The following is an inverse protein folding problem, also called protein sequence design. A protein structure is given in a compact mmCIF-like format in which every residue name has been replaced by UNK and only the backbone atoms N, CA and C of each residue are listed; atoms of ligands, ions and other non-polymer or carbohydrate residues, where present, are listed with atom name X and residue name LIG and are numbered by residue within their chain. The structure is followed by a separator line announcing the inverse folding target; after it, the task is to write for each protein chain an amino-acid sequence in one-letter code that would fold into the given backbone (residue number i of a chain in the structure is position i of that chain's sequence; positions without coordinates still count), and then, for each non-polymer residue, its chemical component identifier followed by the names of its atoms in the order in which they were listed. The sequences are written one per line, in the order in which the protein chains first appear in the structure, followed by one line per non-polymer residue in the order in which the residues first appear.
data_IF_540472139901
#
_entry.id   IF_540472139901
#
_cell.length_a   1.000
_cell.length_b   1.000
_cell.length_c   1.000
_cell.angle_alpha   90.00
_cell.angle_beta   90.00
_cell.angle_gamma   90.00
#
_symmetry.space_group_name_H-M   'P 1'
#
loop_
_entity.id
_entity.type
_entity.pdbx_description
1 polymer ?
#
# COMPACT_ATOMS: atom_id res chain seq x y z
N UNK A 1 24.41 -1.60 29.49
CA UNK A 1 24.42 -1.09 27.77
C UNK A 1 23.61 -2.05 27.21
N UNK A 2 22.63 -2.31 26.74
CA UNK A 2 22.09 -2.79 25.41
C UNK A 2 22.08 -2.55 24.52
N UNK A 3 22.77 -3.35 23.37
CA UNK A 3 22.89 -3.14 21.87
C UNK A 3 21.48 -3.28 21.40
N UNK A 4 20.85 -2.43 20.62
CA UNK A 4 20.38 -2.63 19.52
C UNK A 4 20.72 -3.33 18.09
N UNK A 5 20.46 -4.44 17.91
CA UNK A 5 20.88 -4.98 16.97
C UNK A 5 19.54 -4.92 15.71
N UNK A 6 20.57 -4.04 15.15
CA UNK A 6 19.46 -3.20 14.18
C UNK A 6 19.62 -4.44 12.92
N UNK A 7 19.44 -5.28 12.31
CA UNK A 7 19.66 -6.63 11.34
C UNK A 7 19.19 -5.89 10.52
N UNK A 8 19.80 -5.66 9.14
CA UNK A 8 19.65 -5.22 8.14
C UNK A 8 18.21 -5.38 7.24
N UNK A 9 17.38 -5.28 6.71
CA UNK A 9 16.50 -6.21 6.29
C UNK A 9 17.08 -6.93 4.87
N UNK A 10 16.98 -8.16 4.95
CA UNK A 10 17.78 -8.66 3.59
C UNK A 10 16.50 -9.34 2.74
N UNK A 11 16.55 -8.98 1.67
CA UNK A 11 15.10 -9.32 0.45
C UNK A 11 15.04 -11.26 0.26
N UNK A 12 14.05 -11.89 0.80
CA UNK A 12 14.26 -13.53 0.36
C UNK A 12 14.42 -13.19 -1.57
N UNK A 13 13.96 -12.20 -2.18
CA UNK A 13 13.67 -13.03 -3.82
C UNK A 13 14.71 -13.12 -4.40
N UNK A 14 15.40 -13.15 -4.28
CA UNK A 14 16.72 -13.68 -4.98
C UNK A 14 17.60 -14.67 -4.41
N UNK A 15 17.52 -15.60 -3.23
CA UNK A 15 18.31 -16.71 -3.01
C UNK A 15 17.95 -17.79 -4.19
N UNK A 16 18.55 -17.88 -5.49
CA UNK A 16 19.33 -18.93 -6.02
C UNK A 16 19.85 -19.97 -5.21
N UNK A 17 19.35 -20.88 -4.46
CA UNK A 17 20.27 -21.58 -3.32
C UNK A 17 19.65 -22.66 -4.68
N UNK A 18 21.21 -23.49 -5.20
CA UNK A 18 20.96 -24.55 -5.44
C UNK A 18 20.77 -25.49 -4.76
N UNK A 19 19.71 -26.43 -5.19
CA UNK A 19 18.82 -27.81 -4.51
C UNK A 19 20.74 -28.79 -5.06
N UNK A 20 21.51 -28.79 -3.72
CA UNK A 20 21.84 -29.93 -3.22
C UNK A 20 20.74 -31.05 -2.82
N UNK A 21 20.33 -31.56 -3.87
CA UNK A 21 19.68 -32.96 -3.78
C UNK A 21 19.44 -33.73 -5.00
N UNK A 22 20.36 -34.65 -4.50
CA UNK A 22 20.78 -35.94 -5.84
C UNK A 22 19.57 -36.24 -6.53
N UNK A 23 19.27 -36.31 -7.72
CA UNK A 23 18.71 -37.02 -8.72
C UNK A 23 19.06 -37.23 -10.09
N UNK A 24 20.30 -38.09 -9.99
CA UNK A 24 20.74 -38.44 -11.45
C UNK A 24 19.82 -39.01 -12.65
N UNK A 25 19.57 -38.12 -13.70
CA UNK A 25 19.11 -38.46 -15.14
C UNK A 25 19.31 -37.34 -16.02
N UNK A 26 20.70 -37.97 -16.50
CA UNK A 26 20.99 -37.81 -18.20
C UNK A 26 20.64 -36.46 -18.39
N UNK A 27 22.20 -35.78 -19.44
CA UNK A 27 22.43 -35.21 -20.30
C UNK A 27 21.43 -35.10 -21.55
N UNK A 28 20.97 -34.66 -21.86
CA UNK A 28 20.23 -34.30 -24.00
C UNK A 28 20.30 -33.02 -23.76
N UNK A 29 21.07 -32.33 -24.94
CA UNK A 29 20.30 -31.89 -26.10
C UNK A 29 20.37 -29.88 -26.09
N UNK A 30 21.37 -29.18 -25.75
CA UNK A 30 21.55 -28.14 -26.82
C UNK A 30 19.96 -27.90 -27.41
N UNK A 31 19.04 -26.34 -26.67
CA UNK A 31 19.07 -25.42 -27.36
C UNK A 31 18.50 -24.10 -26.46
N UNK A 32 18.86 -22.94 -26.52
CA UNK A 32 18.90 -21.84 -26.09
C UNK A 32 17.30 -21.79 -26.64
N UNK A 33 16.73 -21.27 -25.93
CA UNK A 33 15.41 -20.01 -26.54
C UNK A 33 15.49 -18.52 -26.02
N UNK A 34 16.33 -18.13 -26.93
CA UNK A 34 16.01 -16.47 -26.97
C UNK A 34 14.95 -15.98 -26.68
N UNK A 35 14.18 -15.78 -25.68
CA UNK A 35 13.18 -14.70 -25.35
C UNK A 35 13.41 -13.73 -25.91
N UNK A 36 12.91 -13.03 -26.51
CA UNK A 36 12.87 -11.56 -26.84
C UNK A 36 12.62 -10.97 -25.72
N UNK A 37 13.33 -9.81 -25.08
CA UNK A 37 13.14 -9.14 -24.03
C UNK A 37 12.00 -7.98 -24.07
N UNK A 38 11.05 -8.20 -24.16
CA UNK A 38 9.33 -7.45 -24.20
C UNK A 38 9.93 -5.99 -23.32
N UNK A 39 10.82 -5.15 -23.62
CA UNK A 39 10.68 -3.97 -22.42
C UNK A 39 9.61 -3.14 -23.33
N UNK A 40 8.36 -3.56 -22.25
CA UNK A 40 7.52 -2.68 -22.14
C UNK A 40 7.66 -1.84 -21.15
N UNK A 41 8.00 -0.84 -21.48
CA UNK A 41 8.15 0.76 -20.93
C UNK A 41 6.46 0.69 -20.37
N UNK A 42 5.79 0.44 -18.86
CA UNK A 42 4.86 1.57 -18.99
C UNK A 42 5.01 2.85 -19.12
N UNK A 43 4.48 3.82 -20.36
CA UNK A 43 4.59 4.94 -20.06
C UNK A 43 3.03 5.43 -18.91
N UNK A 44 3.10 6.62 -18.53
CA UNK A 44 2.10 7.43 -17.56
C UNK A 44 1.25 7.22 -18.36
N UNK A 45 0.22 6.12 -17.34
CA UNK A 45 -0.86 5.80 -17.28
C UNK A 45 -2.09 6.09 -16.12
N UNK A 46 -2.13 7.91 -16.45
CA UNK A 46 -2.58 8.76 -15.39
C UNK A 46 -3.98 8.66 -15.47
N UNK A 47 -4.61 8.59 -16.52
CA UNK A 47 -6.21 8.71 -17.27
C UNK A 47 -6.71 7.48 -16.58
N UNK A 48 -8.08 7.27 -16.20
CA UNK A 48 -9.10 6.71 -15.48
C UNK A 48 -9.46 5.39 -16.72
N UNK A 49 -8.85 4.01 -16.65
CA UNK A 49 -9.37 3.41 -18.12
C UNK A 49 -10.13 2.35 -17.70
N UNK A 50 -11.39 2.48 -18.29
CA UNK A 50 -12.66 1.72 -17.94
C UNK A 50 -12.35 0.53 -18.71
N UNK A 51 -13.01 -0.39 -18.15
CA UNK A 51 -12.88 -1.85 -18.91
C UNK A 51 -13.73 -1.82 -20.33
N UNK A 52 -14.41 -0.93 -21.00
CA UNK A 52 -15.60 -0.60 -22.33
C UNK A 52 -14.41 0.10 -23.00
N UNK A 53 -12.98 1.51 -22.53
CA UNK A 53 -12.33 1.81 -23.43
C UNK A 53 -11.35 1.30 -23.32
N UNK A 54 -11.02 -0.03 -22.86
CA UNK A 54 -9.86 -0.51 -22.77
C UNK A 54 -10.28 -1.88 -24.17
N UNK A 55 -11.68 -2.37 -23.80
CA UNK A 55 -12.13 -3.23 -24.80
C UNK A 55 -12.59 -2.55 -25.80
N UNK A 56 -12.75 -1.21 -26.46
CA UNK A 56 -12.72 -0.57 -27.88
C UNK A 56 -11.25 0.00 -28.58
N UNK A 57 -10.75 -0.24 -27.37
CA UNK A 57 -9.22 0.02 -28.09
C UNK A 57 -8.47 -1.26 -28.53
N UNK A 58 -8.42 -2.28 -27.93
CA UNK A 58 -8.14 -3.91 -28.16
C UNK A 58 -8.85 -4.50 -29.53
N UNK A 59 -9.69 -3.61 -29.83
CA UNK A 59 -10.83 -4.18 -31.14
C UNK A 59 -11.49 -5.45 -30.78
N UNK A 60 -11.98 -5.13 -29.40
CA UNK A 60 -12.31 -6.29 -29.33
C UNK A 60 -13.57 -6.88 -30.41
N UNK A 61 -13.88 -7.97 -30.48
CA UNK A 61 -15.03 -8.87 -31.38
C UNK A 61 -16.34 -8.45 -30.29
N UNK A 62 -17.74 -8.41 -30.86
CA UNK A 62 -18.86 -8.70 -29.95
C UNK A 62 -19.07 -9.64 -29.47
N UNK A 63 -18.50 -10.99 -28.91
CA UNK A 63 -18.47 -11.84 -28.44
C UNK A 63 -17.31 -12.45 -27.39
N UNK A 64 -16.45 -11.63 -27.81
CA UNK A 64 -15.31 -11.11 -26.93
C UNK A 64 -15.36 -10.91 -25.97
N UNK A 65 -16.30 -8.89 -26.14
CA UNK A 65 -16.57 -8.33 -25.31
C UNK A 65 -18.19 -8.53 -24.70
N UNK A 66 -19.11 -9.90 -25.22
CA UNK A 66 -19.66 -10.81 -24.06
C UNK A 66 -18.73 -11.74 -23.11
N UNK A 67 -17.94 -11.59 -23.21
CA UNK A 67 -17.01 -12.76 -22.58
C UNK A 67 -16.49 -11.64 -20.93
N UNK A 68 -16.22 -10.73 -21.61
CA UNK A 68 -15.45 -9.71 -20.82
C UNK A 68 -16.64 -9.33 -19.68
N UNK A 69 -17.64 -8.60 -20.01
CA UNK A 69 -18.81 -7.97 -19.55
C UNK A 69 -19.62 -9.24 -18.96
N UNK A 70 -19.65 -10.33 -19.20
CA UNK A 70 -20.38 -11.28 -19.21
C UNK A 70 -21.72 -10.98 -19.51
N UNK A 71 -22.75 -11.75 -19.19
CA UNK A 71 -24.32 -12.05 -19.61
C UNK A 71 -25.01 -10.37 -19.48
N UNK A 72 -24.95 -9.45 -18.24
CA UNK A 72 -25.64 -8.65 -17.46
C UNK A 72 -24.90 -7.38 -18.34
N UNK A 73 -23.65 -6.85 -19.19
CA UNK A 73 -23.19 -5.82 -19.49
C UNK A 73 -23.43 -5.85 -21.37
N UNK A 74 -24.56 -6.52 -21.82
CA UNK A 74 -24.70 -6.18 -23.32
C UNK A 74 -26.09 -5.50 -23.45
N UNK A 75 -26.73 -5.11 -22.02
CA UNK A 75 -27.65 -4.39 -22.39
C UNK A 75 -27.12 -2.37 -23.25
N UNK A 76 -26.21 -2.72 -23.73
CA UNK A 76 -25.18 -1.26 -24.05
C UNK A 76 -26.04 -0.86 -25.73
N UNK A 77 -27.43 -1.81 -26.30
CA UNK A 77 -27.68 -0.99 -27.64
C UNK A 77 -29.02 -1.74 -28.17
N UNK A 78 -30.17 -1.85 -27.36
CA UNK A 78 -31.42 -1.81 -27.19
C UNK A 78 -32.12 -1.18 -26.09
N UNK A 79 -32.42 -0.16 -26.18
CA UNK A 79 -33.12 0.23 -26.26
C UNK A 79 -34.63 -0.42 -24.94
N UNK A 80 -34.30 -0.95 -23.88
CA UNK A 80 -35.61 -0.62 -23.61
C UNK A 80 -35.51 -0.11 -21.95
N UNK A 81 -36.44 0.61 -21.01
CA UNK A 81 -36.71 1.11 -19.49
C UNK A 81 -36.37 -0.43 -18.53
N UNK A 82 -35.35 -0.17 -17.88
CA UNK A 82 -35.78 0.18 -16.08
C UNK A 82 -34.22 0.21 -15.53
N UNK A 83 -33.85 1.52 -15.44
CA UNK A 83 -32.86 2.16 -13.92
C UNK A 83 -31.46 0.95 -13.47
N UNK A 84 -31.45 0.02 -14.49
CA UNK A 84 -29.85 -1.07 -13.95
C UNK A 84 -28.40 0.18 -14.56
N UNK A 85 -27.92 0.85 -13.45
CA UNK A 85 -26.55 1.69 -13.60
C UNK A 85 -25.71 0.57 -14.71
N UNK A 86 -25.28 1.42 -15.36
CA UNK A 86 -24.25 0.53 -16.27
C UNK A 86 -22.90 0.57 -15.58
N UNK A 87 -22.76 -0.79 -15.47
CA UNK A 87 -21.52 -1.53 -15.16
C UNK A 87 -20.40 -1.23 -15.79
N UNK A 88 -19.66 -0.30 -16.04
CA UNK A 88 -18.09 -0.32 -16.61
C UNK A 88 -17.18 -0.25 -15.25
N UNK A 89 -16.40 -1.34 -14.85
CA UNK A 89 -15.95 -1.12 -13.51
C UNK A 89 -14.49 0.22 -14.55
N UNK A 90 -13.53 0.80 -13.48
CA UNK A 90 -12.87 1.31 -13.53
C UNK A 90 -11.64 0.08 -13.15
N UNK A 91 -10.73 0.23 -14.19
CA UNK A 91 -9.38 -0.83 -14.32
C UNK A 91 -8.42 0.51 -13.47
N UNK A 92 -7.57 -0.34 -12.47
CA UNK A 92 -6.58 0.66 -11.33
C UNK A 92 -5.91 -0.45 -12.12
N UNK A 93 -4.46 -0.40 -12.71
CA UNK A 93 -3.41 -0.92 -12.62
C UNK A 93 -2.38 -0.24 -11.75
N UNK A 94 -1.49 -1.73 -11.09
CA UNK A 94 -0.89 -1.31 -9.92
C UNK A 94 0.78 -2.24 -10.45
N UNK A 95 1.36 -1.22 -10.48
CA UNK A 95 2.55 -1.35 -11.04
C UNK A 95 3.77 -1.95 -9.18
N UNK A 96 3.67 -2.58 -9.23
CA UNK A 96 4.48 -2.90 -7.45
C UNK A 96 5.82 -2.46 -7.33
N UNK A 97 6.50 -2.60 -8.23
CA UNK A 97 8.12 -1.65 -8.64
C UNK A 97 7.93 0.03 -8.60
N UNK A 98 7.04 0.37 -9.46
CA UNK A 98 6.63 1.81 -9.33
C UNK A 98 6.18 2.62 -7.56
N UNK A 99 5.22 1.39 -7.32
CA UNK A 99 4.88 1.76 -6.13
C UNK A 99 5.49 1.04 -4.83
N UNK A 100 6.26 0.90 -4.66
CA UNK A 100 7.61 0.05 -3.90
C UNK A 100 8.92 1.83 -4.14
N UNK A 101 9.02 2.05 -5.22
CA UNK A 101 10.21 3.04 -5.71
C UNK A 101 9.38 4.27 -4.99
N UNK A 102 8.02 4.59 -5.16
CA UNK A 102 7.48 5.91 -4.33
C UNK A 102 7.39 5.95 -2.82
N UNK A 103 6.82 4.78 -2.44
CA UNK A 103 7.10 4.45 -1.48
C UNK A 103 8.21 4.94 -0.41
N UNK A 104 9.27 4.38 -1.07
CA UNK A 104 10.75 4.39 -0.56
C UNK A 104 11.11 5.81 -0.65
N UNK A 105 10.68 6.60 -1.51
CA UNK A 105 11.02 8.39 -2.13
C UNK A 105 10.14 9.06 -0.86
N UNK A 106 8.73 8.29 -0.54
CA UNK A 106 8.09 9.41 0.54
C UNK A 106 9.08 8.74 1.79
N UNK A 107 9.50 7.76 1.80
CA UNK A 107 10.07 7.27 3.34
C UNK A 107 11.60 8.12 3.62
N UNK A 108 11.59 8.53 2.31
CA UNK A 108 13.48 9.29 2.66
C UNK A 108 13.26 11.23 1.92
N UNK A 109 11.76 11.56 1.59
CA UNK A 109 11.85 12.85 1.41
C UNK A 109 11.08 12.84 2.88
N UNK A 110 9.92 11.98 3.70
CA UNK A 110 9.27 12.75 5.06
C UNK A 110 10.45 12.53 5.73
N UNK A 111 10.37 14.02 6.31
CA UNK A 111 11.08 13.85 7.95
C UNK A 111 10.73 12.87 8.66
N UNK A 112 12.08 12.73 9.66
CA UNK A 112 11.47 11.97 10.95
C UNK A 112 10.24 12.59 11.96
N UNK A 113 9.70 13.85 11.61
CA UNK A 113 8.91 14.26 12.27
C UNK A 113 7.23 14.19 11.63
N UNK A 114 7.22 14.05 10.35
CA UNK A 114 6.34 13.60 10.16
C UNK A 114 6.13 12.44 9.44
N UNK A 115 7.01 11.68 9.51
CA UNK A 115 7.08 10.15 9.84
C UNK A 115 6.61 9.61 11.45
N UNK A 116 6.86 10.30 12.16
CA UNK A 116 6.37 9.82 13.54
C UNK A 116 5.17 10.69 13.73
N UNK A 117 4.65 11.50 13.25
CA UNK A 117 3.25 12.46 12.95
C UNK A 117 2.00 11.30 12.17
N UNK A 118 2.58 10.52 11.43
CA UNK A 118 1.70 9.32 10.74
C UNK A 118 1.95 8.38 11.60
N UNK A 119 2.55 7.93 12.12
CA UNK A 119 2.41 6.97 13.10
C UNK A 119 1.50 7.39 14.75
N UNK A 120 0.36 7.15 14.54
CA UNK A 120 -0.23 7.36 15.65
C UNK A 120 -0.09 6.79 17.08
N UNK A 121 0.52 7.93 18.24
CA UNK A 121 0.62 7.31 18.82
C UNK A 121 0.28 7.56 20.34
N UNK A 122 -1.02 7.49 20.57
CA UNK A 122 -2.52 7.73 21.47
C UNK A 122 -1.75 7.41 22.70
N UNK A 123 -1.73 8.68 23.74
CA UNK A 123 -1.80 8.71 25.13
C UNK A 123 -2.51 7.53 25.51
N UNK A 124 -1.69 6.54 26.16
CA UNK A 124 -2.95 5.24 26.83
C UNK A 124 -2.75 5.63 28.18
N UNK A 125 -3.72 5.57 28.94
CA UNK A 125 -4.75 5.88 29.96
C UNK A 125 -4.09 5.14 31.57
N UNK A 126 -3.79 5.51 32.44
CA UNK A 126 -3.36 4.65 33.22
C UNK A 126 -4.80 4.32 34.51
N UNK A 127 -5.65 3.45 34.12
CA UNK A 127 -5.94 2.75 34.94
C UNK A 127 -6.36 3.54 36.36
N UNK A 128 -6.92 3.46 36.96
CA UNK A 128 -7.11 4.17 38.47
C UNK A 128 -7.28 3.02 39.14
N UNK A 129 -6.34 2.57 40.55
CA UNK A 129 -6.14 1.49 40.99
C UNK A 129 -4.32 2.02 41.99
N UNK A 130 -3.67 0.68 42.28
CA UNK A 130 -2.82 0.59 42.88
C UNK A 130 -1.50 0.19 42.11
N UNK A 131 -0.87 1.21 41.62
CA UNK A 131 0.27 1.04 40.94
C UNK A 131 1.62 1.49 41.90
N UNK A 132 2.72 0.47 41.51
CA UNK A 132 3.81 0.77 42.15
C UNK A 132 4.36 2.26 41.69
N UNK A 133 5.15 2.99 42.17
CA UNK A 133 5.82 4.18 41.40
C UNK A 133 6.67 3.70 39.99
N UNK A 134 7.30 2.22 40.26
CA UNK A 134 7.85 1.47 38.73
C UNK A 134 7.15 1.20 38.01
N UNK A 135 5.78 0.95 38.62
CA UNK A 135 4.93 0.69 37.46
C UNK A 135 4.29 1.78 36.45
N UNK A 136 4.49 3.03 36.99
CA UNK A 136 4.44 4.16 36.66
C UNK A 136 5.16 5.13 35.80
N UNK A 137 6.86 5.15 36.23
CA UNK A 137 8.18 4.87 35.92
C UNK A 137 8.22 4.63 34.04
N UNK A 138 7.69 3.46 34.78
CA UNK A 138 7.88 2.90 32.89
C UNK A 138 6.84 2.35 31.84
N UNK A 139 5.50 2.90 32.27
CA UNK A 139 4.31 3.36 31.55
C UNK A 139 4.76 5.12 31.61
N UNK A 140 5.01 5.72 31.94
CA UNK A 140 5.33 7.23 31.74
C UNK A 140 7.38 7.22 30.25
N UNK A 141 7.78 6.34 30.96
CA UNK A 141 9.12 6.20 29.92
C UNK A 141 8.77 5.33 28.56
N UNK A 142 7.62 4.85 28.32
CA UNK A 142 7.24 4.00 26.91
C UNK A 142 5.98 4.71 26.16
N UNK A 143 5.56 6.01 26.59
CA UNK A 143 4.51 7.13 26.47
C UNK A 143 5.11 8.08 26.55
N UNK A 144 6.23 8.81 26.52
CA UNK A 144 6.96 9.74 26.71
C UNK A 144 6.55 10.80 25.41
N UNK A 145 6.95 10.38 24.40
CA UNK A 145 6.36 10.90 22.98
C UNK A 145 5.16 11.52 22.72
N UNK A 146 4.88 10.24 23.38
CA UNK A 146 2.86 10.73 23.04
C UNK A 146 2.37 11.97 24.10
N UNK A 147 3.03 12.06 25.08
CA UNK A 147 2.69 12.72 26.19
C UNK A 147 3.10 14.11 25.81
N UNK A 148 4.18 14.27 25.53
CA UNK A 148 4.93 15.61 24.76
C UNK A 148 3.68 16.38 23.71
N UNK A 149 3.82 14.99 22.48
CA UNK A 149 2.46 15.89 22.07
C UNK A 149 1.46 16.46 22.26
N UNK A 150 0.68 15.40 23.25
CA UNK A 150 -1.04 15.78 24.15
C UNK A 150 -0.71 16.77 24.94
N UNK A 151 0.47 17.24 25.11
CA UNK A 151 0.73 18.71 25.81
C UNK A 151 0.97 19.68 25.40
N UNK A 152 1.50 19.30 24.14
CA UNK A 152 1.84 20.25 22.84
C UNK A 152 0.90 20.83 21.92
N UNK A 153 -0.25 19.68 22.20
CA UNK A 153 -1.86 19.97 21.52
C UNK A 153 -2.68 20.65 22.55
N UNK A 154 -2.16 20.03 23.41
CA UNK A 154 -3.76 20.65 24.35
C UNK A 154 -3.13 21.92 25.13
N UNK A 155 -1.73 22.15 24.65
CA UNK A 155 -1.39 23.79 25.14
C UNK A 155 -1.79 24.91 23.79
N UNK A 156 -1.66 24.20 22.58
CA UNK A 156 -2.25 25.24 21.48
C UNK A 156 -3.84 24.94 21.45
N UNK A 157 -4.46 24.14 21.71
CA UNK A 157 -5.84 24.16 21.84
C UNK A 157 -6.15 25.02 23.02
N UNK A 158 -6.10 25.12 24.41
CA UNK A 158 -6.40 26.05 25.27
C UNK A 158 -6.21 27.32 24.30
N UNK A 159 -5.10 27.94 23.84
CA UNK A 159 -4.46 29.00 23.46
C UNK A 159 -5.52 29.40 22.61
N UNK A 160 -6.22 28.89 21.33
CA UNK A 160 -6.48 28.43 20.46
C UNK A 160 -8.39 28.77 21.17
N UNK A 161 -8.73 27.78 21.91
CA UNK A 161 -10.03 28.08 22.74
C UNK A 161 -10.12 29.23 23.56
N UNK A 162 -8.83 29.44 24.30
CA UNK A 162 -9.39 30.98 25.22
C UNK A 162 -9.59 32.14 24.32
N UNK A 163 -8.59 31.86 23.15
CA UNK A 163 -8.79 32.92 21.56
C UNK A 163 -10.11 33.21 21.18
N UNK A 164 -11.06 32.48 20.42
CA UNK A 164 -12.30 31.84 20.08
C UNK A 164 -13.30 31.57 20.90
N UNK A 165 -13.26 31.54 22.33
CA UNK A 165 -14.33 31.27 23.00
C UNK A 165 -14.38 31.91 24.75
N UNK A 166 -13.34 32.63 24.96
CA UNK A 166 -12.86 33.57 25.77
C UNK A 166 -12.76 33.06 27.58
N UNK A 167 -12.47 31.74 27.34
CA UNK A 167 -12.61 31.02 28.76
C UNK A 167 -10.94 30.43 29.16
#
# INVERSE_FOLDING_TARGET
MRARSQNPYVPLVYSTTDPSTTSTIESSGLTDPTVPAETTEPGPQNQPQTLASIADDLNLTPAQKRQLFGRQGLSISSSSATGEKQSNPNIITFNTDQEYSSNNAFLLSASDAELAAQQHNPVRSIAPGKHSLQQLVNAVSNQRDALEESFAAGKRNKREAGSKYGW
#
